data_IF_633311919856
#
_entry.id   IF_633311919856
#
_cell.length_a   1.000
_cell.length_b   1.000
_cell.length_c   1.000
_cell.angle_alpha   90.00
_cell.angle_beta   90.00
_cell.angle_gamma   90.00
#
_symmetry.space_group_name_H-M   'P 1'
#
loop_
_entity.id
_entity.type
_entity.pdbx_description
1 polymer ?
#
# COMPACT_ATOMS: atom_id res chain seq x y z
N UNK A 1 17.05 -2.04 -9.28
CA UNK A 1 16.51 -2.69 -8.49
C UNK A 1 15.16 -2.65 -8.07
N UNK A 2 14.66 -1.52 -8.20
CA UNK A 2 13.24 -1.19 -7.70
C UNK A 2 12.44 -2.01 -8.82
N UNK A 3 12.62 -2.22 -9.67
CA UNK A 3 11.83 -2.42 -10.48
C UNK A 3 11.08 -4.20 -10.19
N UNK A 4 12.40 -4.42 -9.97
CA UNK A 4 12.29 -6.32 -9.31
C UNK A 4 11.68 -6.42 -8.52
N UNK A 5 11.71 -5.45 -7.26
CA UNK A 5 10.61 -5.49 -5.83
C UNK A 5 9.10 -5.23 -6.29
N UNK A 6 9.03 -4.52 -7.11
CA UNK A 6 7.94 -3.83 -7.65
C UNK A 6 6.77 -4.72 -8.37
N UNK A 7 7.86 -5.42 -9.08
CA UNK A 7 7.15 -6.58 -9.87
C UNK A 7 6.74 -7.86 -8.92
N UNK A 8 7.60 -8.42 -7.94
CA UNK A 8 7.55 -9.35 -6.37
C UNK A 8 6.56 -8.82 -6.11
N UNK A 9 6.08 -7.65 -5.51
CA UNK A 9 5.21 -7.17 -4.43
C UNK A 9 3.60 -7.11 -5.49
N UNK A 10 3.55 -7.11 -6.99
CA UNK A 10 2.60 -6.96 -7.26
C UNK A 10 2.00 -8.30 -7.72
N UNK A 11 2.51 -9.13 -7.39
CA UNK A 11 2.32 -10.75 -7.46
C UNK A 11 1.45 -10.95 -6.06
N UNK A 12 2.11 -10.63 -5.19
CA UNK A 12 1.72 -11.13 -3.65
C UNK A 12 0.15 -10.65 -3.64
N UNK A 13 -0.90 -12.00 -3.09
CA UNK A 13 -1.90 -11.80 -2.73
C UNK A 13 -2.41 -11.16 -2.05
N UNK A 14 -3.54 -11.12 -1.20
CA UNK A 14 -4.13 -10.21 -0.31
C UNK A 14 -3.90 -10.45 0.83
N UNK A 15 -3.36 -11.88 1.02
CA UNK A 15 -3.16 -12.40 2.49
C UNK A 15 -2.32 -11.76 2.78
N UNK A 16 -1.03 -12.07 2.47
CA UNK A 16 0.05 -11.29 2.19
C UNK A 16 -0.01 -9.48 2.90
N UNK A 17 -0.67 -8.61 1.53
CA UNK A 17 -0.61 -7.36 1.82
C UNK A 17 -1.38 -7.08 2.87
N UNK A 18 -2.66 -7.51 3.53
CA UNK A 18 -3.35 -6.51 4.46
C UNK A 18 -2.66 -6.70 5.39
N UNK A 19 -1.92 -7.59 5.81
CA UNK A 19 -0.84 -7.23 7.18
C UNK A 19 0.06 -5.58 7.46
N UNK A 20 0.04 -5.44 5.82
CA UNK A 20 0.91 -3.88 5.66
C UNK A 20 0.07 -2.98 5.76
N UNK A 21 -1.30 -3.11 5.07
CA UNK A 21 -2.38 -2.00 5.62
C UNK A 21 -2.96 -1.82 6.77
N UNK A 22 -2.81 -3.13 7.67
CA UNK A 22 -3.39 -2.83 8.53
C UNK A 22 -2.02 -2.13 9.54
N UNK A 23 -0.85 -2.49 9.41
CA UNK A 23 0.30 -1.45 10.13
C UNK A 23 0.40 -0.33 9.76
N UNK A 24 0.45 0.17 8.71
CA UNK A 24 0.24 1.34 8.26
C UNK A 24 -0.54 2.11 8.25
N UNK A 25 -2.37 1.64 7.60
CA UNK A 25 -3.95 2.50 7.48
C UNK A 25 -4.49 2.35 8.71
N UNK A 26 -5.39 3.21 9.23
CA UNK A 26 -6.61 2.84 9.87
C UNK A 26 -7.27 1.88 9.84
N UNK A 27 -8.10 1.63 10.64
CA UNK A 27 -9.13 0.56 10.36
C UNK A 27 -10.77 1.07 9.53
N UNK A 28 -10.54 0.32 8.66
CA UNK A 28 -11.59 0.33 7.48
C UNK A 28 -10.33 1.00 6.06
N UNK A 29 -9.44 1.26 6.14
CA UNK A 29 -8.29 1.21 5.18
C UNK A 29 -8.71 0.20 3.72
N UNK A 30 -9.03 0.96 2.63
CA UNK A 30 -8.93 0.08 1.01
C UNK A 30 -8.01 0.11 0.61
N UNK A 31 -7.80 -0.96 -0.31
CA UNK A 31 -7.02 -1.14 -1.00
C UNK A 31 -7.32 -0.56 -2.27
N UNK A 32 -6.41 0.31 -3.19
CA UNK A 32 -6.69 0.67 -4.67
C UNK A 32 -6.28 0.30 -5.62
N UNK A 33 -6.42 0.27 -6.64
CA UNK A 33 -6.27 0.07 -7.88
C UNK A 33 -5.40 0.98 -8.53
N UNK A 34 -3.95 0.47 -9.10
CA UNK A 34 -3.39 1.54 -10.01
C UNK A 34 -4.38 2.13 -11.50
N UNK A 35 -3.91 2.93 -11.97
CA UNK A 35 -4.99 2.99 -13.41
C UNK A 35 -4.57 2.38 -14.61
N UNK A 36 -5.01 1.45 -14.91
CA UNK A 36 -4.52 -0.10 -15.61
C UNK A 36 -3.53 -1.09 -14.78
N UNK A 37 -4.09 -1.33 -13.94
CA UNK A 37 -3.75 -2.82 -12.96
C UNK A 37 -4.71 -3.16 -12.50
N UNK A 38 -4.52 -4.58 -12.17
CA UNK A 38 -6.02 -5.23 -11.81
C UNK A 38 -5.47 -5.50 -10.67
N UNK A 39 -4.18 -6.03 -10.07
CA UNK A 39 -4.05 -5.65 -8.93
C UNK A 39 -4.31 -4.48 -7.62
N UNK A 40 -5.00 -4.62 -6.40
CA UNK A 40 -4.71 -3.34 -6.23
C UNK A 40 -4.21 -3.21 -5.27
N UNK A 41 -3.14 -2.08 -4.92
CA UNK A 41 -1.59 -1.70 -4.33
C UNK A 41 -1.86 -0.52 -3.70
N UNK A 42 -2.12 0.42 -3.85
CA UNK A 42 -2.27 1.89 -3.39
C UNK A 42 -2.78 1.92 -2.12
N UNK A 43 -3.24 2.49 -1.33
CA UNK A 43 -3.65 3.27 -0.37
C UNK A 43 -3.64 4.78 -0.18
N UNK A 44 -4.68 5.16 0.39
CA UNK A 44 -4.68 6.55 -0.10
C UNK A 44 -3.51 7.45 1.29
N UNK A 45 -2.94 8.41 1.26
CA UNK A 45 -2.16 8.84 2.16
C UNK A 45 -2.86 9.46 3.24
N UNK A 46 -3.91 10.08 3.48
CA UNK A 46 -5.07 10.54 3.99
C UNK A 46 -5.38 9.11 5.09
N UNK A 47 -5.34 8.34 4.42
CA UNK A 47 -6.24 6.85 5.83
C UNK A 47 -4.92 6.00 6.37
N UNK A 48 -4.10 6.78 6.24
CA UNK A 48 -2.43 6.41 7.02
C UNK A 48 -2.34 6.67 8.38
N UNK A 49 -1.95 5.78 9.42
CA UNK A 49 -1.25 6.19 10.50
C UNK A 49 -0.75 7.32 10.57
N UNK A 50 -0.98 8.38 11.56
CA UNK A 50 0.21 9.63 12.30
C UNK A 50 1.45 9.76 11.99
N UNK A 51 2.16 8.63 12.18
CA UNK A 51 3.29 8.14 12.03
C UNK A 51 3.69 7.59 10.45
N UNK A 52 2.99 6.79 9.60
CA UNK A 52 3.48 6.40 8.78
C UNK A 52 3.28 7.54 8.03
N UNK A 53 1.88 8.29 7.65
CA UNK A 53 1.78 9.27 6.96
C UNK A 53 2.91 10.71 7.06
N UNK A 54 3.37 10.89 8.53
CA UNK A 54 4.86 11.98 8.42
C UNK A 54 5.91 11.44 7.54
N UNK A 55 5.86 10.05 7.22
CA UNK A 55 7.40 9.29 6.22
C UNK A 55 6.98 9.74 4.89
N UNK A 56 5.50 9.40 4.69
CA UNK A 56 4.62 9.93 3.40
C UNK A 56 4.90 11.67 3.04
N UNK A 57 4.87 12.65 3.74
CA UNK A 57 4.60 13.41 3.62
C UNK A 57 6.15 14.43 3.58
N UNK A 58 7.07 13.67 4.22
CA UNK A 58 8.28 14.13 3.89
C UNK A 58 9.05 14.26 2.67
N UNK A 59 8.64 13.95 1.88
CA UNK A 59 9.39 13.98 0.33
C UNK A 59 9.29 14.72 -0.18
#
# INVERSE_FOLDING_TARGET
>A
MFSMVKDEIEKWNLEVRNPVKEFLGRPGTDWLKYSGGESPTKIRLGDFKPVARAWGEWV
#
